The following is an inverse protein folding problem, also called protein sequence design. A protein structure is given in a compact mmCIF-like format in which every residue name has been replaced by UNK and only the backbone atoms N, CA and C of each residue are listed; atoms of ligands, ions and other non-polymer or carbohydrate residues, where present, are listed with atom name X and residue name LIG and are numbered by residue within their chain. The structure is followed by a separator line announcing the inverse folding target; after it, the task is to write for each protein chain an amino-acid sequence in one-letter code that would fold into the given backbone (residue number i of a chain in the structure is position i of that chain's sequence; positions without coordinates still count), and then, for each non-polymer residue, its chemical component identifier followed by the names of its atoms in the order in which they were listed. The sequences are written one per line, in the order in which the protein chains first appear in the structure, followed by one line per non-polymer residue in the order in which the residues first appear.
data_IF_593729870817
#
_entry.id   IF_593729870817
#
_cell.length_a   1.000
_cell.length_b   1.000
_cell.length_c   1.000
_cell.angle_alpha   90.00
_cell.angle_beta   90.00
_cell.angle_gamma   90.00
#
_symmetry.space_group_name_H-M   'P 1'
#
loop_
_entity.id
_entity.type
_entity.pdbx_description
1 polymer ?
#
# COMPACT_ATOMS: atom_id res chain seq x y z
N UNK A 1 2.53 -0.70 -14.10
CA UNK A 1 3.60 -0.22 -13.22
C UNK A 1 3.93 1.19 -14.08
N UNK A 2 3.67 1.49 -15.21
CA UNK A 2 4.25 2.75 -16.15
C UNK A 2 3.69 4.25 -15.57
N UNK A 3 2.39 3.81 -15.30
CA UNK A 3 1.33 5.27 -14.93
C UNK A 3 1.79 5.51 -13.32
N UNK A 4 1.66 4.22 -12.94
CA UNK A 4 1.78 4.63 -11.14
C UNK A 4 3.00 5.39 -11.03
N UNK A 5 4.33 4.98 -11.82
CA UNK A 5 5.62 5.46 -11.55
C UNK A 5 5.56 6.78 -12.03
N UNK A 6 4.57 7.16 -13.21
CA UNK A 6 4.54 8.60 -13.52
C UNK A 6 4.15 9.64 -12.71
N UNK A 7 2.59 8.95 -12.08
CA UNK A 7 1.96 9.59 -10.97
C UNK A 7 3.26 9.92 -9.84
N UNK A 8 4.14 9.19 -9.70
CA UNK A 8 5.02 8.86 -7.95
C UNK A 8 5.71 10.19 -8.26
N UNK A 9 6.63 10.40 -9.37
CA UNK A 9 7.54 11.45 -9.96
C UNK A 9 6.67 12.71 -10.08
N UNK A 10 5.74 12.87 -10.39
CA UNK A 10 4.96 14.03 -10.69
C UNK A 10 4.44 14.29 -8.98
N UNK A 11 4.09 13.60 -8.01
CA UNK A 11 4.13 13.76 -6.71
C UNK A 11 5.21 14.44 -6.21
N UNK A 12 6.57 13.60 -6.18
CA UNK A 12 7.61 14.15 -5.68
C UNK A 12 8.17 15.42 -5.81
N UNK A 13 8.01 15.78 -7.34
CA UNK A 13 8.66 17.07 -7.93
C UNK A 13 7.89 18.06 -7.93
N UNK A 14 6.39 17.86 -7.61
CA UNK A 14 5.59 19.00 -7.20
C UNK A 14 5.68 19.23 -5.50
N UNK A 15 6.34 18.29 -4.48
CA UNK A 15 6.47 18.48 -3.03
C UNK A 15 7.54 19.11 -3.12
N UNK A 16 8.93 18.49 -3.92
CA UNK A 16 9.87 19.23 -3.81
C UNK A 16 9.66 20.27 -4.53
N UNK A 17 9.57 21.14 -5.71
CA UNK A 17 8.77 22.29 -6.41
C UNK A 17 8.35 23.42 -5.55
N UNK A 18 7.61 22.79 -4.67
CA UNK A 18 6.41 23.50 -3.79
C UNK A 18 6.89 23.69 -2.10
N UNK A 19 6.41 22.82 -1.37
CA UNK A 19 6.94 22.63 -0.02
C UNK A 19 8.19 22.78 0.94
N UNK A 20 9.26 21.90 -0.31
CA UNK A 20 10.36 22.09 0.01
C UNK A 20 11.23 23.23 0.08
N UNK A 21 10.65 23.81 -1.03
CA UNK A 21 11.46 25.47 -1.23
C UNK A 21 10.38 26.40 -0.10
N UNK A 22 9.94 26.45 0.72
CA UNK A 22 8.96 26.66 1.75
C UNK A 22 9.01 26.52 3.07
N UNK A 23 10.20 25.44 2.82
CA UNK A 23 10.77 24.98 4.05
C UNK A 23 9.92 24.02 5.02
N UNK A 24 8.84 23.64 4.71
CA UNK A 24 7.92 22.62 4.90
C UNK A 24 8.39 21.06 4.48
N UNK A 25 9.04 20.81 6.02
CA UNK A 25 9.82 19.05 6.12
C UNK A 25 8.74 18.39 6.24
N UNK A 26 7.48 18.76 7.81
CA UNK A 26 7.35 17.62 7.92
C UNK A 26 5.47 18.17 7.11
N UNK A 27 4.90 17.02 7.31
CA UNK A 27 3.25 16.98 6.71
C UNK A 27 2.52 16.51 7.58
N UNK A 28 2.18 16.80 8.64
CA UNK A 28 0.94 16.47 9.42
C UNK A 28 -0.46 16.76 9.27
N UNK A 29 -0.54 17.18 8.22
CA UNK A 29 -2.29 17.57 7.27
C UNK A 29 -2.13 17.14 5.96
N UNK A 30 -3.87 16.63 5.84
CA UNK A 30 -3.98 16.35 4.58
C UNK A 30 -4.26 18.01 3.49
N UNK A 31 -4.27 18.67 4.53
CA UNK A 31 -4.58 20.49 4.13
C UNK A 31 -3.30 20.72 3.39
N UNK A 32 -1.91 20.27 4.38
CA UNK A 32 -0.99 21.14 4.09
C UNK A 32 -0.64 20.26 2.88
N UNK A 33 -0.87 19.03 2.69
CA UNK A 33 -0.12 18.20 1.35
C UNK A 33 -1.01 19.06 -0.11
N UNK A 34 -2.19 19.53 0.08
CA UNK A 34 -2.79 20.01 -0.96
C UNK A 34 -2.21 21.53 -1.12
N UNK A 35 -1.72 22.27 -0.45
CA UNK A 35 -0.59 23.30 -0.79
C UNK A 35 0.59 23.17 -1.56
N UNK A 36 0.49 21.84 -1.91
CA UNK A 36 2.03 21.29 -2.56
C UNK A 36 1.31 21.56 -3.96
N UNK A 37 0.12 21.62 -4.11
CA UNK A 37 -0.55 21.92 -5.91
C UNK A 37 -1.14 23.28 -5.78
N UNK A 38 -0.78 24.46 -5.01
CA UNK A 38 -0.81 25.54 -4.85
C UNK A 38 -0.25 26.48 -6.00
N UNK A 39 0.75 25.93 -6.23
CA UNK A 39 1.70 26.70 -7.72
C UNK A 39 0.97 26.46 -8.58
N UNK A 40 0.60 25.16 -8.92
CA UNK A 40 -0.01 24.44 -10.23
C UNK A 40 -1.30 24.94 -10.78
N UNK A 41 -2.14 24.75 -9.63
CA UNK A 41 -3.83 24.47 -10.28
C UNK A 41 -4.17 26.07 -9.16
N UNK A 42 -3.32 26.41 -8.34
CA UNK A 42 -4.24 27.60 -8.02
C UNK A 42 -5.37 27.39 -6.94
N UNK A 43 -6.08 28.64 -6.93
CA UNK A 43 -7.78 28.07 -6.57
C UNK A 43 -8.23 26.76 -6.50
N UNK A 44 -7.95 26.01 -7.32
CA UNK A 44 -8.74 25.05 -8.09
C UNK A 44 -7.11 23.36 -7.16
N UNK A 45 -6.70 23.88 -6.77
CA UNK A 45 -5.59 23.25 -6.10
C UNK A 45 -5.91 21.72 -5.37
N UNK A 46 -6.99 22.71 -4.55
CA UNK A 46 -7.72 21.88 -3.04
C UNK A 46 -8.59 20.83 -3.86
N UNK A 47 -9.57 21.57 -4.17
CA UNK A 47 -10.60 20.48 -5.52
C UNK A 47 -9.98 19.40 -6.18
N UNK A 48 -8.67 19.60 -6.60
CA UNK A 48 -8.16 18.44 -7.27
C UNK A 48 -7.55 17.45 -6.16
N UNK A 49 -7.37 17.90 -5.30
CA UNK A 49 -6.67 16.85 -3.66
C UNK A 49 -7.63 16.25 -3.07
N UNK A 50 -8.40 17.39 -3.14
CA UNK A 50 -9.84 16.21 -2.80
C UNK A 50 -10.57 15.30 -3.45
N UNK A 51 -10.78 15.60 -5.14
CA UNK A 51 -11.21 14.95 -5.81
C UNK A 51 -9.92 13.59 -6.05
N UNK A 52 -8.92 13.78 -6.38
CA UNK A 52 -7.91 12.36 -6.29
C UNK A 52 -7.42 11.98 -4.67
N UNK A 53 -7.90 12.54 -3.31
CA UNK A 53 -7.52 11.72 -2.61
C UNK A 53 -8.90 10.85 -1.86
N UNK A 54 -10.50 11.32 -2.69
CA UNK A 54 -11.29 10.50 -2.66
C UNK A 54 -11.43 9.77 -3.78
N UNK A 55 -10.76 9.55 -4.59
CA UNK A 55 -10.91 9.01 -5.94
C UNK A 55 -10.25 7.54 -5.26
N UNK A 56 -9.13 7.91 -4.70
CA UNK A 56 -7.96 7.16 -4.36
C UNK A 56 -8.64 5.93 -3.20
N UNK A 57 -9.01 6.90 -2.53
CA UNK A 57 -9.94 6.14 -0.89
C UNK A 57 -10.96 5.01 -1.57
N UNK A 58 -11.69 5.42 -2.13
CA UNK A 58 -12.91 4.45 -3.26
C UNK A 58 -11.98 3.59 -3.66
N UNK A 59 -11.36 3.54 -4.37
CA UNK A 59 -10.87 2.54 -5.14
C UNK A 59 -9.99 1.17 -3.80
N UNK A 60 -9.17 2.65 -3.09
CA UNK A 60 -8.23 1.35 -2.19
C UNK A 60 -9.17 0.68 -0.73
N UNK A 61 -10.78 1.44 -0.48
CA UNK A 61 -11.28 0.38 0.81
C UNK A 61 -11.78 -0.72 0.68
N UNK A 62 -12.40 -0.94 -1.21
CA UNK A 62 -12.91 -2.66 -1.18
C UNK A 62 -11.71 -3.52 -1.46
N UNK A 63 -10.73 -2.96 -2.17
CA UNK A 63 -9.49 -3.37 -2.22
C UNK A 63 -8.86 -4.01 -1.56
N UNK A 64 -8.77 -3.00 -0.41
CA UNK A 64 -7.97 -3.84 1.02
C UNK A 64 -8.41 -3.96 1.92
N UNK A 65 -10.11 -3.93 2.39
CA UNK A 65 -10.56 -4.43 3.12
C UNK A 65 -11.59 -5.90 2.79
N UNK A 66 -11.03 -6.01 1.42
CA UNK A 66 -11.49 -7.25 0.99
C UNK A 66 -10.04 -8.27 1.00
N UNK A 67 -8.86 -7.76 0.55
CA UNK A 67 -7.47 -8.51 0.92
C UNK A 67 -7.44 -9.14 2.12
N UNK A 68 -7.82 -8.32 3.09
CA UNK A 68 -7.39 -8.66 4.86
C UNK A 68 -9.07 -9.89 5.25
N UNK A 69 -9.77 -9.78 4.80
CA UNK A 69 -11.12 -10.52 4.97
C UNK A 69 -10.82 -11.66 4.45
N UNK A 70 -9.63 -12.00 3.34
CA UNK A 70 -9.53 -13.19 2.15
C UNK A 70 -8.50 -13.43 3.30
N UNK A 71 -7.79 -12.94 4.03
CA UNK A 71 -6.23 -13.43 4.94
C UNK A 71 -6.97 -13.74 6.26
N UNK A 72 -7.83 -13.26 6.65
CA UNK A 72 -8.29 -14.01 7.88
C UNK A 72 -9.48 -14.93 7.39
N UNK A 73 -9.83 -15.21 6.18
CA UNK A 73 -10.50 -16.25 5.89
C UNK A 73 -10.21 -17.37 6.01
N UNK A 74 -9.15 -17.49 4.68
CA UNK A 74 -8.44 -18.76 4.29
C UNK A 74 -7.23 -19.21 5.79
N UNK A 75 -6.88 -18.34 6.48
CA UNK A 75 -6.01 -18.46 7.88
C UNK A 75 -7.11 -19.42 8.77
N UNK A 76 -8.34 -19.30 8.59
CA UNK A 76 -9.12 -19.58 9.72
C UNK A 76 -10.02 -20.75 8.83
N UNK A 77 -9.82 -21.10 7.65
CA UNK A 77 -10.60 -21.98 7.07
C UNK A 77 -11.81 -21.65 6.65
N UNK A 78 -12.25 -20.69 6.45
CA UNK A 78 -13.93 -19.98 6.64
C UNK A 78 -14.70 -20.20 4.64
N UNK A 79 -15.34 -20.12 4.33
CA UNK A 79 -15.44 -20.31 2.84
C UNK A 79 -15.40 -18.69 2.79
N UNK A 80 -14.54 -18.29 1.92
CA UNK A 80 -14.27 -17.21 1.57
C UNK A 80 -14.34 -17.03 -0.29
N UNK A 81 -15.22 -15.98 -0.44
CA UNK A 81 -15.41 -15.59 -1.93
C UNK A 81 -16.33 -14.21 -2.32
N UNK A 82 -16.16 -13.26 -3.20
CA UNK A 82 -17.02 -12.62 -3.25
C UNK A 82 -17.80 -13.05 -4.42
N UNK A 83 -17.60 -13.80 -5.21
CA UNK A 83 -18.45 -14.50 -5.88
C UNK A 83 -19.45 -15.19 -5.10
N UNK A 84 -19.43 -15.71 -4.13
CA UNK A 84 -20.73 -16.34 -3.46
C UNK A 84 -22.11 -15.51 -2.68
N UNK A 85 -23.34 -15.73 -2.79
CA UNK A 85 -24.35 -15.23 -1.83
C UNK A 85 -23.57 -14.69 -0.81
N UNK A 86 -23.95 -13.60 -0.24
CA UNK A 86 -23.84 -12.66 0.79
C UNK A 86 -24.52 -13.70 2.30
N UNK A 87 -25.27 -14.10 2.03
CA UNK A 87 -25.99 -15.23 2.98
C UNK A 87 -25.36 -16.32 3.47
N UNK A 88 -24.18 -17.53 2.55
CA UNK A 88 -23.17 -17.90 2.18
C UNK A 88 -21.90 -17.30 3.28
N UNK A 89 -21.75 -16.51 3.25
CA UNK A 89 -20.32 -15.78 3.37
C UNK A 89 -20.88 -14.49 4.60
N UNK A 90 -21.76 -14.84 5.26
CA UNK A 90 -21.86 -13.56 6.74
C UNK A 90 -21.02 -12.92 7.25
N UNK A 91 -19.53 -14.00 7.36
CA UNK A 91 -18.41 -14.14 8.26
C UNK A 91 -17.32 -12.95 7.65
N UNK A 92 -17.48 -13.27 6.00
CA UNK A 92 -16.33 -12.60 5.20
C UNK A 92 -17.44 -11.12 4.86
N UNK A 93 -18.20 -10.83 5.25
CA UNK A 93 -18.91 -9.59 4.93
C UNK A 93 -18.57 -8.60 5.84
N UNK A 94 -18.75 -9.98 7.28
CA UNK A 94 -18.94 -9.09 8.54
C UNK A 94 -17.11 -8.53 9.24
N UNK A 95 -15.84 -9.60 8.48
CA UNK A 95 -15.27 -9.11 8.33
C UNK A 95 -14.36 -7.98 7.45
N UNK A 96 -15.54 -7.64 6.65
CA UNK A 96 -15.22 -6.17 5.60
C UNK A 96 -15.72 -5.12 6.33
N UNK A 97 -16.81 -5.16 6.83
CA UNK A 97 -17.86 -4.40 7.76
C UNK A 97 -16.80 -3.83 8.78
N UNK A 98 -15.94 -5.17 9.82
CA UNK A 98 -15.39 -5.09 10.78
C UNK A 98 -14.19 -3.99 10.48
N UNK A 99 -13.37 -4.40 9.60
CA UNK A 99 -12.35 -3.79 8.85
C UNK A 99 -12.27 -2.53 8.52
N UNK A 100 -13.72 -2.07 8.10
CA UNK A 100 -13.70 -0.94 7.73
C UNK A 100 -14.77 -0.01 8.90
N UNK A 101 -15.12 -0.25 9.99
CA UNK A 101 -15.52 -0.01 11.05
C UNK A 101 -13.96 0.14 11.96
N UNK A 102 -13.43 -0.54 12.16
CA UNK A 102 -11.76 -0.29 12.46
C UNK A 102 -11.07 0.45 12.02
N UNK A 103 -10.67 0.69 10.94
CA UNK A 103 -10.44 1.73 10.48
C UNK A 103 -10.68 3.04 10.24
N UNK A 104 -11.64 3.34 10.00
CA UNK A 104 -12.70 4.62 10.28
C UNK A 104 -12.71 5.09 11.72
N UNK A 105 -12.81 3.93 12.89
CA UNK A 105 -12.48 4.18 14.27
C UNK A 105 -11.52 4.85 14.85
N UNK A 106 -10.26 4.52 13.77
CA UNK A 106 -8.77 5.24 14.28
C UNK A 106 -8.48 6.51 14.23
N UNK A 107 -9.48 7.02 13.41
CA UNK A 107 -9.59 8.43 13.38
C UNK A 107 -10.13 9.33 14.47
N UNK A 108 -11.05 8.59 15.37
CA UNK A 108 -11.91 9.27 16.55
C UNK A 108 -10.48 9.02 17.32
N UNK A 109 -9.07 8.39 17.71
CA UNK A 109 -7.75 7.94 18.32
C UNK A 109 -6.87 9.12 18.30
N UNK A 110 -7.08 10.16 17.63
CA UNK A 110 -6.44 11.39 17.76
C UNK A 110 -4.90 10.62 17.11
N UNK A 111 -4.43 9.81 16.21
CA UNK A 111 -3.40 9.04 15.73
C UNK A 111 -3.61 10.32 13.76
N UNK A 112 -2.53 10.84 13.87
CA UNK A 112 -1.90 11.76 12.84
C UNK A 112 -2.15 10.19 11.37
N UNK A 113 -3.59 10.54 10.56
CA UNK A 113 -3.51 9.77 9.61
C UNK A 113 -2.63 9.68 8.32
N UNK A 114 -1.78 11.04 8.58
CA UNK A 114 -0.19 10.95 7.61
C UNK A 114 0.56 10.16 8.11
N UNK A 115 1.04 9.61 9.43
CA UNK A 115 2.42 9.13 10.10
C UNK A 115 1.26 7.52 10.19
N UNK A 116 0.09 7.37 10.57
CA UNK A 116 -0.50 6.09 10.01
C UNK A 116 -0.41 5.39 8.62
N UNK A 117 -0.43 6.37 7.40
CA UNK A 117 -0.60 5.83 6.08
C UNK A 117 0.90 5.67 6.04
N UNK A 118 1.94 6.09 6.74
CA UNK A 118 3.84 6.30 6.43
C UNK A 118 4.00 5.03 7.12
N UNK A 119 3.25 4.51 8.59
CA UNK A 119 3.51 3.78 9.18
C UNK A 119 3.17 2.07 8.32
N UNK A 120 2.40 2.11 7.77
CA UNK A 120 1.63 1.25 7.23
C UNK A 120 2.43 0.75 6.07
N UNK A 121 2.68 1.76 5.38
CA UNK A 121 3.49 1.75 3.91
C UNK A 121 5.18 1.16 4.49
N UNK A 122 5.46 1.87 5.79
CA UNK A 122 6.58 0.55 6.48
C UNK A 122 6.98 -0.34 6.67
N UNK A 123 5.77 -0.67 7.35
CA UNK A 123 5.57 -2.28 7.49
C UNK A 123 4.76 -3.29 6.68
N UNK A 124 4.54 -2.63 5.45
CA UNK A 124 4.17 -2.69 4.10
C UNK A 124 5.42 -3.26 3.26
N UNK A 125 6.56 -2.16 3.42
CA UNK A 125 8.04 -2.89 2.69
C UNK A 125 8.63 -3.74 3.70
N UNK A 126 8.59 -3.95 5.13
CA UNK A 126 9.25 -4.87 6.02
C UNK A 126 8.35 -6.25 5.45
N UNK A 127 7.30 -6.15 5.36
CA UNK A 127 6.59 -7.78 4.84
C UNK A 127 6.76 -8.44 3.41
N UNK A 128 7.11 -7.23 2.54
CA UNK A 128 7.48 -7.66 1.14
C UNK A 128 8.29 -8.14 1.27
N UNK A 129 9.78 -7.77 1.96
CA UNK A 129 10.92 -9.04 2.46
C UNK A 129 10.63 -10.65 2.18
N UNK A 130 9.75 -10.64 2.79
CA UNK A 130 9.65 -12.28 3.36
C UNK A 130 8.49 -12.88 2.36
N UNK A 131 7.46 -12.02 1.57
CA UNK A 131 6.65 -12.25 0.59
C UNK A 131 7.97 -12.76 -0.57
N UNK A 132 8.77 -11.71 -0.77
CA UNK A 132 9.48 -11.54 -2.00
C UNK A 132 10.14 -13.40 -2.14
N UNK A 133 11.04 -13.66 -0.72
CA UNK A 133 11.70 -14.79 -0.92
C UNK A 133 10.33 -15.90 -1.20
N UNK A 134 9.89 -16.01 -0.25
CA UNK A 134 8.75 -17.06 -0.83
C UNK A 134 8.21 -16.89 -1.79
N UNK A 135 7.40 -16.11 -2.59
CA UNK A 135 7.38 -15.94 -4.58
C UNK A 135 8.75 -16.57 -4.87
N UNK A 136 9.90 -15.87 -4.68
CA UNK A 136 11.21 -16.25 -5.42
C UNK A 136 11.09 -17.62 -5.50
N UNK A 137 11.12 -18.77 -4.26
CA UNK A 137 11.12 -19.69 -3.70
C UNK A 137 10.02 -21.02 -4.68
N UNK A 138 8.76 -20.45 -4.49
CA UNK A 138 7.65 -20.80 -5.08
C UNK A 138 7.62 -21.01 -7.02
N UNK A 139 8.39 -19.98 -7.24
CA UNK A 139 8.25 -19.60 -8.86
C UNK A 139 9.60 -20.01 -9.23
N UNK A 140 10.37 -20.52 -8.40
CA UNK A 140 11.76 -21.11 -9.25
C UNK A 140 11.61 -22.84 -8.90
N UNK A 141 10.59 -23.32 -8.26
CA UNK A 141 10.11 -24.43 -8.17
C UNK A 141 9.21 -25.31 -9.00
N UNK A 142 9.56 -26.28 -9.62
CA UNK A 142 8.86 -26.81 -10.67
C UNK A 142 7.77 -27.89 -10.13
N UNK A 143 7.72 -27.78 -8.57
CA UNK A 143 6.76 -28.51 -7.94
C UNK A 143 5.31 -27.92 -7.36
N UNK A 144 5.69 -26.56 -7.68
CA UNK A 144 4.74 -25.58 -8.08
C UNK A 144 4.32 -24.87 -9.36
N UNK A 145 5.52 -24.70 -10.02
CA UNK A 145 4.82 -24.00 -10.94
C UNK A 145 5.06 -25.13 -12.36
N UNK A 146 5.24 -26.51 -12.01
CA UNK A 146 5.20 -27.52 -13.42
C UNK A 146 6.13 -26.81 -14.35
N UNK A 147 5.37 -26.70 -15.75
CA UNK A 147 5.82 -26.31 -16.79
C UNK A 147 5.95 -24.55 -16.98
N UNK A 148 5.85 -24.05 -16.29
CA UNK A 148 6.16 -22.37 -15.78
C UNK A 148 7.04 -21.94 -15.11
N UNK A 149 8.07 -22.55 -15.05
CA UNK A 149 9.34 -21.90 -13.85
C UNK A 149 9.58 -20.59 -14.80
N UNK A 150 10.10 -20.04 -13.91
CA UNK A 150 10.69 -18.91 -14.47
C UNK A 150 12.21 -18.73 -15.19
N UNK A 151 12.27 -18.53 -16.35
CA UNK A 151 13.63 -18.40 -16.65
C UNK A 151 14.77 -17.88 -16.01
N UNK A 152 16.07 -18.70 -16.03
CA UNK A 152 17.37 -18.15 -15.21
C UNK A 152 17.45 -16.87 -15.05
N UNK A 153 17.43 -16.03 -16.30
CA UNK A 153 17.94 -14.35 -16.48
C UNK A 153 16.46 -14.00 -15.66
N UNK A 154 15.39 -14.37 -15.75
CA UNK A 154 14.41 -13.80 -14.52
C UNK A 154 14.88 -13.63 -13.17
N UNK A 155 14.94 -15.26 -12.42
CA UNK A 155 15.35 -16.12 -11.46
C UNK A 155 16.55 -14.98 -10.39
N UNK A 156 17.55 -14.35 -11.10
CA UNK A 156 18.75 -14.07 -11.22
C UNK A 156 18.19 -12.21 -10.95
N UNK A 157 17.66 -12.10 -11.81
CA UNK A 157 17.11 -10.26 -11.49
C UNK A 157 15.97 -10.65 -10.33
N UNK A 158 14.92 -11.38 -9.94
CA UNK A 158 13.89 -11.70 -8.96
C UNK A 158 14.93 -11.90 -7.74
N UNK A 159 15.75 -12.42 -7.82
CA UNK A 159 16.67 -12.70 -6.37
C UNK A 159 17.53 -11.67 -6.09
N UNK A 160 18.23 -10.40 -7.17
CA UNK A 160 18.67 -9.72 -7.05
C UNK A 160 17.91 -8.57 -6.20
N UNK A 161 16.77 -8.40 -6.63
CA UNK A 161 15.53 -7.42 -6.39
C UNK A 161 15.36 -7.68 -5.03
N UNK A 162 14.87 -8.97 -4.52
CA UNK A 162 15.10 -9.78 -2.86
C UNK A 162 16.41 -9.02 -2.40
N UNK A 163 17.37 -9.71 -2.58
CA UNK A 163 18.54 -9.29 -1.94
C UNK A 163 18.42 -7.73 -1.33
N UNK A 164 18.30 -6.83 -2.16
CA UNK A 164 17.97 -4.90 -2.28
C UNK A 164 17.23 -5.06 -1.26
N UNK A 165 15.88 -5.68 -1.45
CA UNK A 165 14.55 -5.52 -0.27
C UNK A 165 15.14 -5.81 0.71
N UNK A 166 15.67 -7.05 1.13
CA UNK A 166 16.05 -7.38 2.59
C UNK A 166 17.39 -6.29 3.26
N UNK A 167 18.05 -5.51 2.52
CA UNK A 167 19.24 -4.88 2.92
C UNK A 167 18.18 -3.78 3.25
N UNK A 168 17.52 -3.24 2.46
CA UNK A 168 16.60 -2.59 2.83
C UNK A 168 15.81 -2.50 4.23
N UNK A 169 15.23 -4.02 4.41
CA UNK A 169 14.56 -3.60 5.53
C UNK A 169 15.63 -3.78 6.79
N UNK A 170 16.54 -4.47 6.60
CA UNK A 170 17.67 -4.64 7.51
C UNK A 170 18.42 -3.17 7.78
N UNK A 171 18.49 -2.33 6.45
CA UNK A 171 19.16 -1.11 6.99
C UNK A 171 18.29 0.08 7.69
N UNK A 172 16.33 -0.17 7.61
CA UNK A 172 15.69 0.09 8.44
C UNK A 172 15.73 -0.11 10.13
N UNK A 173 15.88 -1.40 10.12
CA UNK A 173 16.53 -1.99 11.87
C UNK A 173 17.51 -1.44 11.90
N UNK A 174 18.43 -1.40 11.20
CA UNK A 174 19.84 -0.91 11.90
C UNK A 174 19.66 1.07 12.02
N UNK A 175 19.25 1.31 11.11
CA UNK A 175 18.80 3.32 11.43
C UNK A 175 17.80 3.18 12.84
N UNK A 176 16.85 2.45 12.76
CA UNK A 176 16.19 2.90 14.08
C UNK A 176 16.82 2.80 15.34
N UNK A 177 17.57 4.21 15.09
CA UNK A 177 17.81 4.20 16.79
C UNK A 177 17.33 5.35 16.96
#
# INVERSE_FOLDING_TARGET
MAFSNLVAFFIILTTAATLHTHGIYEISSSAQAALALKPLAGRYAFLLFVCGIVGTGMLAVPVLAGSAAYGIGEARRWRVGLERKPKEAVRFYAAICAATLVGSSLNFFGIDPIKALFWAAVLNGLVAAPLMVVIMIMASSPMVMGKFTIPRYLQVVGWIATGVMVCVCLGVFATWK
#
